data_IF_623409611372
#
_entry.id   IF_623409611372
#
_cell.length_a   1.000
_cell.length_b   1.000
_cell.length_c   1.000
_cell.angle_alpha   90.00
_cell.angle_beta   90.00
_cell.angle_gamma   90.00
#
_symmetry.space_group_name_H-M   'P 1'
#
loop_
_entity.id
_entity.type
_entity.pdbx_description
1 polymer ?
#
# COMPACT_ATOMS: atom_id res chain seq x y z
N UNK A 1 9.71 -14.51 -12.52
CA UNK A 1 9.72 -13.17 -12.87
C UNK A 1 10.66 -12.51 -13.46
N UNK A 2 10.41 -12.68 -14.89
CA UNK A 2 11.24 -11.85 -15.58
C UNK A 2 9.83 -11.55 -17.27
N UNK A 3 8.84 -12.12 -17.53
CA UNK A 3 8.33 -11.50 -18.72
C UNK A 3 7.48 -10.20 -18.65
N UNK A 4 7.58 -9.54 -17.86
CA UNK A 4 7.07 -8.14 -18.53
C UNK A 4 8.23 -7.28 -18.40
N UNK A 5 9.51 -7.20 -18.28
CA UNK A 5 10.34 -6.27 -18.55
C UNK A 5 10.74 -6.78 -19.99
N UNK A 6 10.74 -7.49 -20.73
CA UNK A 6 11.05 -8.11 -22.03
C UNK A 6 9.70 -7.92 -22.97
N UNK A 7 8.82 -7.65 -22.49
CA UNK A 7 7.77 -7.35 -23.11
C UNK A 7 7.89 -6.43 -24.59
N UNK A 8 7.63 -6.74 -25.65
CA UNK A 8 7.46 -6.02 -26.91
C UNK A 8 6.06 -4.92 -26.29
N UNK A 9 5.88 -4.01 -27.74
CA UNK A 9 5.05 -3.19 -27.56
C UNK A 9 4.01 -3.60 -27.87
N UNK A 10 3.61 -3.97 -28.90
CA UNK A 10 2.46 -5.38 -29.31
C UNK A 10 1.92 -6.01 -28.56
N UNK A 11 2.96 -6.19 -27.24
CA UNK A 11 2.55 -7.44 -26.26
C UNK A 11 1.64 -6.36 -24.81
N UNK A 12 1.89 -4.90 -24.87
CA UNK A 12 1.51 -4.43 -24.04
C UNK A 12 0.04 -4.71 -23.49
N UNK A 13 -0.43 -5.03 -22.32
CA UNK A 13 -1.52 -5.21 -22.02
C UNK A 13 -2.56 -3.84 -21.78
N UNK A 14 -3.24 -4.20 -21.74
CA UNK A 14 -4.21 -2.52 -21.51
C UNK A 14 -5.07 -2.59 -20.16
N UNK A 15 -5.07 -1.61 -19.31
CA UNK A 15 -5.38 -1.72 -18.03
C UNK A 15 -6.55 -0.20 -18.11
N UNK A 16 -8.05 -0.84 -17.84
CA UNK A 16 -8.64 0.79 -17.50
C UNK A 16 -8.98 1.04 -16.00
N UNK A 17 -9.74 2.12 -15.90
CA UNK A 17 -9.49 3.08 -14.56
C UNK A 17 -11.06 2.98 -14.52
N UNK A 18 -11.73 2.16 -12.90
CA UNK A 18 -13.20 2.30 -12.63
C UNK A 18 -13.29 4.14 -12.23
N UNK A 19 -14.46 4.36 -11.97
CA UNK A 19 -14.44 5.93 -11.21
C UNK A 19 -14.19 6.23 -10.39
N UNK A 20 -13.26 5.55 -9.60
CA UNK A 20 -12.68 5.64 -8.63
C UNK A 20 -10.92 6.19 -8.46
N UNK A 21 -10.61 5.82 -10.00
CA UNK A 21 -9.57 6.01 -10.90
C UNK A 21 -8.37 4.98 -10.32
N UNK A 22 -9.08 3.30 -10.23
CA UNK A 22 -8.49 2.56 -9.89
C UNK A 22 -8.04 1.53 -10.92
N UNK A 23 -7.29 0.58 -10.97
CA UNK A 23 -7.05 -0.48 -12.06
C UNK A 23 -7.97 -1.43 -11.95
N UNK A 24 -8.27 -1.73 -12.95
CA UNK A 24 -9.19 -2.40 -14.04
C UNK A 24 -9.10 -3.20 -14.51
N UNK A 25 -9.20 -4.36 -15.24
CA UNK A 25 -9.11 -5.36 -16.29
C UNK A 25 -10.11 -6.64 -17.09
N UNK A 26 -10.33 -6.47 -17.94
CA UNK A 26 -11.29 -7.92 -18.33
C UNK A 26 -10.90 -9.31 -18.08
N UNK A 27 -9.27 -9.13 -17.87
CA UNK A 27 -8.32 -10.53 -17.19
C UNK A 27 -8.04 -9.93 -15.80
N UNK A 28 -8.84 -10.45 -14.91
CA UNK A 28 -7.97 -10.01 -13.11
C UNK A 28 -6.57 -10.06 -12.94
N UNK A 29 -5.90 -11.27 -14.06
CA UNK A 29 -4.87 -11.39 -13.94
C UNK A 29 -3.80 -10.37 -13.65
N UNK A 30 -4.55 -9.06 -15.15
CA UNK A 30 -3.17 -8.59 -15.41
C UNK A 30 -3.41 -7.08 -14.09
N UNK A 31 -4.18 -7.10 -13.95
CA UNK A 31 -4.33 -5.66 -12.64
C UNK A 31 -2.72 -6.52 -11.76
N UNK A 32 -3.21 -7.72 -10.83
CA UNK A 32 -2.16 -8.36 -10.32
C UNK A 32 -0.87 -8.65 -10.71
N UNK A 33 -0.66 -8.85 -11.82
CA UNK A 33 0.89 -8.93 -12.64
C UNK A 33 1.36 -7.30 -12.51
N UNK A 34 0.66 -6.19 -12.91
CA UNK A 34 0.63 -4.93 -12.86
C UNK A 34 1.26 -4.38 -11.38
N UNK A 35 0.10 -4.50 -10.28
CA UNK A 35 0.94 -4.28 -9.02
C UNK A 35 1.95 -5.20 -8.35
N UNK A 36 2.11 -6.25 -8.67
CA UNK A 36 3.63 -6.86 -8.62
C UNK A 36 4.82 -6.38 -9.10
N UNK A 37 4.34 -5.94 -10.54
CA UNK A 37 5.75 -5.26 -11.53
C UNK A 37 5.85 -4.23 -10.65
N UNK A 38 4.76 -3.53 -10.91
CA UNK A 38 5.41 -1.90 -9.57
C UNK A 38 6.04 -2.18 -8.35
N UNK A 39 5.45 -3.10 -7.96
CA UNK A 39 6.31 -3.79 -6.64
C UNK A 39 7.59 -3.91 -6.51
N UNK A 40 7.87 -4.05 -7.59
CA UNK A 40 9.31 -4.34 -8.22
C UNK A 40 10.34 -3.64 -8.10
N UNK A 41 9.42 -2.47 -9.68
CA UNK A 41 10.18 -0.78 -9.75
C UNK A 41 10.50 -0.44 -8.35
N UNK A 42 9.37 -0.28 -7.61
CA UNK A 42 9.95 0.62 -6.34
C UNK A 42 10.51 -0.18 -4.99
N UNK A 43 10.93 -1.71 -5.77
CA UNK A 43 12.26 -2.12 -4.42
C UNK A 43 13.78 -1.83 -4.76
N UNK A 44 13.18 -2.04 -6.26
CA UNK A 44 14.62 -2.07 -6.90
C UNK A 44 15.15 -0.76 -7.21
N UNK A 45 14.33 0.18 -7.18
CA UNK A 45 15.26 1.65 -8.06
C UNK A 45 15.05 2.80 -7.05
N UNK A 46 13.89 2.56 -5.42
CA UNK A 46 13.64 3.62 -4.88
C UNK A 46 14.48 3.09 -3.69
N UNK A 47 15.19 4.49 -2.77
CA UNK A 47 16.08 4.09 -2.10
C UNK A 47 15.38 4.00 -1.11
N UNK A 48 15.62 3.35 0.21
CA UNK A 48 15.40 3.16 1.25
C UNK A 48 15.87 4.33 2.49
N UNK A 49 16.50 4.96 1.82
CA UNK A 49 17.31 5.74 2.77
C UNK A 49 16.08 7.13 2.85
N UNK A 50 14.82 7.18 1.71
CA UNK A 50 14.23 8.81 2.04
C UNK A 50 13.09 8.39 3.41
N UNK A 51 12.49 9.34 3.60
CA UNK A 51 12.20 9.27 4.77
C UNK A 51 10.77 9.04 4.90
N UNK A 52 10.09 9.49 3.46
CA UNK A 52 9.14 9.32 2.87
C UNK A 52 8.40 9.32 1.33
N UNK A 53 7.74 9.40 1.21
CA UNK A 53 6.85 9.09 -0.76
C UNK A 53 7.57 10.81 -1.20
N UNK A 54 7.38 11.30 -0.49
CA UNK A 54 7.21 13.03 -1.35
C UNK A 54 8.83 13.23 -1.47
N UNK A 55 9.84 13.40 -0.02
CA UNK A 55 10.61 13.40 -1.06
C UNK A 55 11.81 12.14 -1.67
N UNK A 56 10.68 11.70 -2.08
CA UNK A 56 11.41 10.88 -3.56
C UNK A 56 11.27 11.77 -4.51
N UNK A 57 12.74 11.85 -5.82
CA UNK A 57 12.58 12.72 -6.39
C UNK A 57 11.47 12.92 -7.53
N UNK A 58 11.18 13.48 -7.94
CA UNK A 58 9.64 13.68 -9.09
C UNK A 58 10.47 12.94 -10.33
N UNK A 59 11.32 13.39 -10.87
CA UNK A 59 12.35 12.84 -11.97
C UNK A 59 11.85 11.23 -12.05
N UNK A 60 12.54 10.47 -10.24
CA UNK A 60 12.46 9.39 -10.55
C UNK A 60 11.46 8.96 -10.70
N UNK A 61 10.00 9.11 -10.16
CA UNK A 61 8.88 8.71 -10.07
C UNK A 61 8.16 9.18 -11.59
N UNK A 62 9.00 9.89 -12.42
CA UNK A 62 8.46 10.18 -13.81
C UNK A 62 8.62 8.73 -14.74
N UNK A 63 10.02 9.06 -14.34
CA UNK A 63 11.04 7.88 -15.27
C UNK A 63 10.47 6.01 -14.96
N UNK A 64 9.92 6.13 -13.72
CA UNK A 64 9.63 4.61 -13.49
C UNK A 64 7.62 4.78 -13.90
N UNK A 65 6.73 5.74 -13.93
CA UNK A 65 6.10 5.70 -14.52
C UNK A 65 6.12 5.56 -16.73
N UNK A 66 7.19 6.31 -16.80
CA UNK A 66 7.20 6.06 -18.44
C UNK A 66 7.63 4.67 -18.70
N UNK A 67 8.52 4.13 -17.89
CA UNK A 67 8.99 2.77 -17.83
C UNK A 67 8.03 1.62 -17.92
N UNK A 68 6.77 1.96 -16.83
CA UNK A 68 5.28 0.78 -16.87
C UNK A 68 4.66 1.46 -18.07
N UNK A 69 4.24 2.45 -18.70
CA UNK A 69 3.59 2.83 -19.96
C UNK A 69 4.42 1.94 -20.90
N UNK A 70 5.76 1.50 -21.19
CA UNK A 70 6.75 0.83 -21.94
C UNK A 70 6.12 -0.31 -22.33
N UNK A 71 5.33 -0.96 -20.49
CA UNK A 71 4.82 -2.12 -20.89
C UNK A 71 3.40 -2.68 -20.38
N UNK A 72 2.83 -1.82 -20.27
CA UNK A 72 1.24 -1.44 -19.88
C UNK A 72 0.68 -0.23 -21.02
N UNK A 73 -0.42 -0.46 -21.67
CA UNK A 73 -1.59 0.58 -21.85
C UNK A 73 -2.24 1.29 -20.71
N UNK A 74 -1.95 2.39 -20.07
CA UNK A 74 -2.90 2.95 -18.82
C UNK A 74 -2.71 4.55 -19.34
N UNK A 75 -4.16 5.11 -18.93
CA UNK A 75 -4.70 5.96 -19.35
C UNK A 75 -3.95 7.14 -18.50
N UNK A 76 -3.35 8.39 -18.61
CA UNK A 76 -2.93 9.00 -17.62
C UNK A 76 -3.26 9.52 -16.88
N UNK A 77 -4.42 9.35 -16.17
CA UNK A 77 -5.32 9.45 -14.89
C UNK A 77 -4.80 8.51 -13.94
N UNK A 78 -4.25 7.27 -14.60
CA UNK A 78 -3.81 6.48 -13.80
C UNK A 78 -2.84 6.27 -12.95
N UNK A 79 -2.09 7.24 -12.98
CA UNK A 79 -0.27 8.17 -12.92
C UNK A 79 -0.63 7.64 -10.93
N UNK A 80 -1.58 8.53 -10.54
CA UNK A 80 -2.11 8.61 -8.97
C UNK A 80 -2.11 7.25 -8.64
N UNK A 81 -2.61 6.31 -9.13
CA UNK A 81 -2.82 4.99 -8.66
C UNK A 81 -1.33 4.28 -8.55
N UNK A 82 -0.88 4.73 -10.03
CA UNK A 82 0.45 3.61 -9.89
C UNK A 82 1.35 4.47 -8.84
N UNK A 83 1.36 5.39 -8.78
CA UNK A 83 2.67 6.27 -7.65
C UNK A 83 2.01 5.61 -5.92
N UNK A 84 0.95 5.44 -5.84
CA UNK A 84 0.16 4.93 -4.82
C UNK A 84 0.56 3.69 -4.35
N UNK A 85 0.33 2.94 -5.55
CA UNK A 85 0.73 1.60 -5.49
C UNK A 85 2.41 1.32 -5.15
N UNK A 86 2.91 1.93 -6.24
CA UNK A 86 4.65 1.99 -5.71
C UNK A 86 4.98 2.56 -4.50
N UNK A 87 4.71 3.65 -3.92
CA UNK A 87 4.62 4.28 -2.53
C UNK A 87 3.89 3.05 -1.27
N UNK A 88 3.08 2.07 -1.87
CA UNK A 88 2.64 1.02 -0.87
C UNK A 88 3.47 -0.01 -0.83
N UNK A 89 3.87 -0.59 -2.08
CA UNK A 89 5.01 -1.21 -2.12
C UNK A 89 6.08 -1.03 -1.16
N UNK A 90 6.49 0.28 -1.47
CA UNK A 90 7.94 0.70 -1.11
C UNK A 90 8.09 0.72 0.48
N UNK A 91 7.05 1.59 1.09
CA UNK A 91 6.26 1.41 2.99
C UNK A 91 7.07 -0.57 3.53
N UNK A 92 6.35 -1.28 2.46
CA UNK A 92 6.21 -2.38 3.01
C UNK A 92 7.15 -2.86 3.02
N UNK A 93 7.96 -2.75 1.74
CA UNK A 93 9.50 -2.94 1.77
C UNK A 93 10.47 -2.67 3.15
N UNK A 94 10.34 -1.41 3.09
CA UNK A 94 11.36 -0.72 4.07
C UNK A 94 11.06 -0.87 5.69
N UNK A 95 9.68 -1.22 5.71
CA UNK A 95 8.95 -2.13 7.02
C UNK A 95 9.80 -3.60 7.46
N UNK A 96 9.45 -4.35 6.28
CA UNK A 96 10.41 -5.91 6.05
C UNK A 96 11.89 -5.49 6.45
N UNK A 97 12.34 -4.74 5.62
CA UNK A 97 13.56 -4.55 5.83
C UNK A 97 14.46 -4.32 7.54
N UNK A 98 13.59 -3.26 8.11
CA UNK A 98 13.53 -3.06 9.41
C UNK A 98 13.33 -3.99 10.42
N UNK A 99 12.50 -4.49 10.05
CA UNK A 99 11.75 -6.15 10.83
C UNK A 99 12.97 -6.82 10.65
N UNK A 100 13.65 -7.19 9.86
CA UNK A 100 14.75 -8.27 9.52
C UNK A 100 16.15 -7.68 9.82
N UNK A 101 16.46 -6.55 9.35
CA UNK A 101 17.65 -6.27 9.89
C UNK A 101 18.20 -5.22 11.06
N UNK A 102 17.05 -4.62 11.69
CA UNK A 102 17.34 -3.68 13.21
C UNK A 102 16.31 -4.41 14.47
N UNK A 103 14.95 -4.69 14.04
CA UNK A 103 14.42 -5.38 14.99
C UNK A 103 14.79 -6.62 15.30
N UNK A 104 15.59 -7.62 14.48
CA UNK A 104 15.64 -8.42 14.86
C UNK A 104 16.88 -8.67 15.90
N UNK A 105 17.84 -7.41 16.07
CA UNK A 105 18.86 -7.88 17.06
C UNK A 105 19.14 -6.45 17.96
N UNK A 106 19.59 -6.78 18.68
CA UNK A 106 19.94 -5.90 20.24
C UNK A 106 21.09 -4.95 19.56
N UNK A 107 21.65 -4.88 19.43
CA UNK A 107 23.72 -4.26 19.68
C UNK A 107 23.45 -3.68 17.85
N UNK A 108 23.76 -2.45 17.72
CA UNK A 108 24.02 -1.76 16.50
C UNK A 108 25.65 -2.68 15.91
N UNK A 109 26.16 -3.20 16.72
CA UNK A 109 27.60 -3.93 16.42
C UNK A 109 26.85 -5.32 15.56
N UNK A 110 25.80 -6.25 16.26
CA UNK A 110 24.67 -7.30 15.49
C UNK A 110 24.08 -7.19 14.18
N UNK A 111 23.73 -6.07 14.29
CA UNK A 111 23.07 -5.19 13.20
C UNK A 111 23.95 -5.03 11.70
N UNK A 112 25.70 -4.59 11.87
CA UNK A 112 26.27 -4.27 11.34
C UNK A 112 26.69 -5.70 10.98
N UNK A 113 27.23 -6.95 11.54
CA UNK A 113 27.49 -8.29 11.40
C UNK A 113 26.55 -9.10 10.10
N UNK A 114 25.36 -8.61 10.31
CA UNK A 114 24.40 -9.11 9.90
C UNK A 114 23.74 -8.35 8.50
N UNK A 115 24.34 -7.18 8.27
CA UNK A 115 24.10 -6.38 6.91
C UNK A 115 23.87 -6.88 5.70
N UNK A 116 22.67 -6.69 4.89
CA UNK A 116 22.54 -7.24 3.57
C UNK A 116 23.63 -6.86 2.31
N UNK A 117 24.25 -7.20 1.67
CA UNK A 117 24.92 -7.11 0.27
C UNK A 117 24.29 -6.11 -0.32
N UNK A 118 22.67 -6.15 -0.49
CA UNK A 118 22.31 -4.96 -1.24
C UNK A 118 22.59 -4.02 -1.03
N UNK A 119 22.22 -3.35 0.22
CA UNK A 119 22.50 -2.22 0.89
C UNK A 119 23.59 -1.85 0.91
N UNK A 120 24.20 -0.66 0.04
CA UNK A 120 25.18 -0.03 0.33
C UNK A 120 25.62 0.92 2.17
N UNK A 121 27.23 0.23 2.16
CA UNK A 121 27.07 0.71 4.20
C UNK A 121 26.92 1.87 4.40
N UNK A 122 27.34 3.08 3.54
CA UNK A 122 26.89 3.99 4.20
C UNK A 122 24.93 4.52 4.08
N UNK A 123 24.61 4.00 3.00
CA UNK A 123 22.93 3.68 3.41
C UNK A 123 22.46 2.93 4.62
N UNK A 124 23.25 2.04 5.05
CA UNK A 124 22.73 1.25 6.20
C UNK A 124 23.19 2.07 7.22
N UNK A 125 24.33 2.19 7.68
CA UNK A 125 24.58 3.13 8.73
C UNK A 125 23.38 4.26 9.02
N UNK A 126 23.02 5.28 7.55
CA UNK A 126 21.69 5.96 7.67
C UNK A 126 20.72 5.77 8.03
N UNK A 127 20.21 4.38 7.59
CA UNK A 127 19.05 3.72 8.38
C UNK A 127 19.58 3.65 9.79
N UNK A 128 20.20 2.67 10.54
CA UNK A 128 20.38 2.83 11.96
C UNK A 128 20.43 3.44 12.21
N UNK A 129 20.80 4.65 12.32
CA UNK A 129 20.77 6.30 12.62
C UNK A 129 19.33 6.44 12.65
N UNK A 130 18.63 6.33 11.58
CA UNK A 130 17.16 6.88 11.75
C UNK A 130 16.33 5.69 11.78
N UNK A 131 16.57 4.63 12.32
CA UNK A 131 15.56 3.83 12.97
C UNK A 131 16.23 4.03 14.73
N UNK A 132 17.06 3.75 14.95
CA UNK A 132 17.51 4.41 16.20
C UNK A 132 17.42 5.79 17.02
N UNK A 133 16.49 6.90 15.80
CA UNK A 133 16.16 7.89 16.61
C UNK A 133 14.88 7.77 17.85
N UNK A 134 14.90 8.60 18.49
CA UNK A 134 13.59 8.37 19.32
C UNK A 134 12.38 8.96 18.90
N UNK A 135 12.41 10.02 18.39
CA UNK A 135 11.51 10.66 17.86
C UNK A 135 10.59 9.23 16.97
N UNK A 136 11.36 8.79 15.67
CA UNK A 136 11.16 7.49 15.01
C UNK A 136 10.65 6.47 15.65
N UNK A 137 11.08 6.33 16.90
CA UNK A 137 10.59 5.16 17.33
C UNK A 137 9.55 5.02 17.92
N UNK A 138 9.22 6.57 19.02
CA UNK A 138 7.56 7.50 19.34
C UNK A 138 6.69 7.01 18.63
N UNK A 139 7.15 7.65 17.20
CA UNK A 139 6.04 7.74 16.56
C UNK A 139 5.68 5.77 15.87
N UNK A 140 6.77 5.25 15.65
CA UNK A 140 6.30 4.22 15.28
C UNK A 140 5.38 2.97 16.36
N UNK A 141 5.60 3.59 17.63
CA UNK A 141 5.16 2.87 18.94
C UNK A 141 3.52 3.80 18.63
N UNK A 142 3.21 4.68 18.38
CA UNK A 142 1.99 5.12 18.74
C UNK A 142 1.18 4.77 17.22
N UNK A 143 1.18 4.48 16.11
CA UNK A 143 1.03 4.28 14.79
C UNK A 143 0.83 2.04 14.82
N UNK A 144 1.61 1.59 16.03
CA UNK A 144 1.37 0.53 16.35
C UNK A 144 0.42 0.38 17.26
N UNK A 145 0.00 1.22 18.20
CA UNK A 145 -1.19 1.09 18.65
C UNK A 145 -2.24 1.21 18.25
N UNK A 146 -2.51 2.68 17.47
CA UNK A 146 -3.70 3.09 16.43
C UNK A 146 -3.64 1.47 15.69
N UNK A 147 -2.98 1.07 15.22
CA UNK A 147 -3.10 -0.23 14.25
C UNK A 147 -3.74 -1.44 14.77
N UNK A 148 -3.86 -1.48 16.47
CA UNK A 148 -4.59 -2.35 17.22
C UNK A 148 -5.85 -1.90 17.36
N UNK A 149 -6.34 -0.95 17.66
CA UNK A 149 -7.66 -0.84 17.45
C UNK A 149 -8.39 -0.87 16.70
N UNK A 150 -7.50 -0.99 15.23
CA UNK A 150 -8.96 -1.76 14.00
C UNK A 150 -9.14 -2.77 13.80
N UNK A 151 -10.80 -3.12 14.16
CA UNK A 151 -11.15 -4.54 14.30
C UNK A 151 -10.99 -4.96 12.78
N UNK A 152 -11.39 -4.36 11.59
CA UNK A 152 -11.50 -4.63 11.03
C UNK A 152 -10.43 -4.91 9.47
N UNK A 153 -9.95 -6.46 9.36
CA UNK A 153 -9.12 -6.62 8.58
C UNK A 153 -9.27 -7.22 7.52
N UNK A 154 -9.32 -7.00 6.23
CA UNK A 154 -9.72 -7.90 5.02
C UNK A 154 -9.08 -9.31 4.45
N UNK A 155 -10.04 -9.89 3.93
CA UNK A 155 -10.12 -11.75 4.16
C UNK A 155 -10.37 -12.26 2.71
N UNK A 156 -10.10 -11.00 1.39
CA UNK A 156 -10.42 -11.18 0.18
C UNK A 156 -9.17 -12.06 -0.47
N UNK A 157 -7.88 -12.22 0.24
CA UNK A 157 -6.89 -12.98 -0.32
C UNK A 157 -5.62 -11.99 -1.16
N UNK A 158 -5.23 -13.20 -2.35
CA UNK A 158 -4.48 -12.00 -2.83
C UNK A 158 -5.76 -11.25 -4.59
N UNK A 159 -6.53 -10.61 -4.21
CA UNK A 159 -7.24 -10.51 -5.33
C UNK A 159 -7.18 -8.97 -4.88
N UNK A 160 -6.92 -8.10 -5.62
CA UNK A 160 -7.41 -6.54 -6.16
C UNK A 160 -8.70 -5.95 -5.49
N UNK A 161 -8.64 -5.07 -4.57
CA UNK A 161 -9.80 -5.06 -4.18
C UNK A 161 -10.77 -4.21 -4.70
N UNK A 162 -10.28 -3.62 -6.02
CA UNK A 162 -10.92 -2.62 -6.64
C UNK A 162 -12.15 -3.76 -7.76
N UNK A 163 -11.76 -4.92 -8.31
CA UNK A 163 -12.38 -5.96 -9.15
C UNK A 163 -12.73 -6.97 -8.21
N UNK A 164 -12.86 -7.02 -7.11
CA UNK A 164 -14.13 -7.29 -6.22
C UNK A 164 -15.16 -6.76 -6.35
N UNK A 165 -14.55 -5.60 -6.04
CA UNK A 165 -16.17 -4.58 -5.80
C UNK A 165 -16.19 -4.43 -6.98
N UNK A 166 -16.08 -3.89 -8.60
CA UNK A 166 -16.54 -4.58 -9.29
C UNK A 166 -17.19 -5.64 -9.83
N UNK A 167 -16.87 -7.13 -9.67
CA UNK A 167 -17.73 -8.34 -9.96
C UNK A 167 -18.91 -8.20 -8.85
N UNK A 168 -18.93 -7.89 -7.77
CA UNK A 168 -19.99 -7.48 -6.80
C UNK A 168 -21.15 -6.45 -7.49
N UNK A 169 -20.31 -5.40 -7.81
CA UNK A 169 -21.31 -4.61 -8.90
C UNK A 169 -22.04 -5.08 -10.09
N UNK A 170 -21.34 -5.80 -10.88
CA UNK A 170 -21.88 -6.36 -12.26
C UNK A 170 -22.85 -7.74 -11.92
N UNK A 171 -22.89 -8.12 -10.52
CA UNK A 171 -23.67 -9.28 -10.12
C UNK A 171 -25.23 -8.57 -9.55
N UNK A 172 -24.94 -6.97 -8.89
CA UNK A 172 -26.16 -6.26 -8.41
C UNK A 172 -25.36 -5.26 -8.45
N UNK A 173 -26.33 -4.51 -9.30
CA UNK A 173 -26.21 -2.69 -9.74
C UNK A 173 -26.24 -1.93 -8.08
N UNK A 174 -27.30 -2.63 -7.53
CA UNK A 174 -27.72 -1.77 -6.27
C UNK A 174 -27.00 -1.98 -4.86
N UNK A 175 -25.74 -3.31 -5.01
CA UNK A 175 -25.28 -3.36 -4.25
C UNK A 175 -24.37 -2.39 -3.51
N UNK A 176 -24.85 -1.61 -2.39
CA UNK A 176 -24.45 -0.52 -1.80
C UNK A 176 -22.93 -0.92 -1.70
N UNK A 177 -22.06 0.03 -2.13
CA UNK A 177 -20.19 0.01 -1.65
C UNK A 177 -19.75 -0.35 -0.76
N UNK A 178 -18.85 -1.78 -0.27
CA UNK A 178 -18.71 -2.39 1.32
C UNK A 178 -17.88 -0.90 1.79
N UNK A 179 -17.51 0.55 1.29
CA UNK A 179 -17.22 1.69 2.02
C UNK A 179 -18.09 2.38 2.25
N UNK A 180 -19.74 2.51 2.12
CA UNK A 180 -20.00 3.34 2.09
C UNK A 180 -21.55 2.45 3.33
N UNK A 181 -20.86 2.37 4.52
CA UNK A 181 -21.47 2.80 5.73
C UNK A 181 -21.73 3.65 6.45
N UNK A 182 -23.03 4.31 6.05
CA UNK A 182 -23.09 5.93 6.25
C UNK A 182 -23.15 5.51 7.60
N UNK A 183 -22.33 6.45 8.36
CA UNK A 183 -22.36 7.22 10.00
C UNK A 183 -24.08 7.34 10.28
N UNK A 184 -24.74 6.90 10.19
CA UNK A 184 -26.27 7.51 10.81
C UNK A 184 -25.89 7.18 12.34
N UNK A 185 -25.57 8.16 12.82
CA UNK A 185 -25.26 8.22 14.59
C UNK A 185 -26.74 7.24 15.43
N UNK A 186 -26.54 6.75 16.08
CA UNK A 186 -27.44 6.41 16.75
C UNK A 186 -27.51 7.58 17.72
N UNK A 187 -29.27 8.33 17.59
CA UNK A 187 -29.42 8.82 19.09
C UNK A 187 -30.65 8.26 19.52
N UNK A 188 -30.26 7.78 20.35
CA UNK A 188 -30.77 7.50 21.56
C UNK A 188 -31.68 8.48 21.82
N UNK A 189 -33.20 8.19 22.05
CA UNK A 189 -34.27 8.91 22.74
C UNK A 189 -35.10 7.53 22.59
N UNK A 190 -34.85 7.19 23.90
CA UNK A 190 -36.07 6.49 24.43
C UNK A 190 -35.96 7.04 26.20
N UNK A 191 -36.97 7.76 26.24
CA UNK A 191 -36.93 8.41 27.93
C UNK A 191 -37.75 7.54 28.69
N UNK A 192 -37.10 7.50 29.96
CA UNK A 192 -37.81 7.18 31.04
C UNK A 192 -39.23 7.43 31.55
N UNK A 193 -39.87 6.40 31.52
CA UNK A 193 -41.51 6.85 32.54
C UNK A 193 -41.39 6.99 34.13
N UNK A 194 -41.50 8.16 34.62
CA UNK A 194 -41.85 8.76 36.20
C UNK A 194 -43.16 7.97 36.27
N UNK A 195 -43.10 7.76 37.57
CA UNK A 195 -44.17 6.73 38.32
C UNK A 195 -45.55 7.28 38.47
N UNK A 196 -46.48 6.12 38.64
CA UNK A 196 -47.56 6.45 38.82
C UNK A 196 -48.55 5.16 40.07
N UNK A 197 -48.57 6.03 41.42
CA UNK A 197 -49.57 4.71 42.28
C UNK A 197 -50.25 4.89 42.02
N UNK A 198 -51.85 3.99 41.80
CA UNK A 198 -52.61 3.73 42.13
C UNK A 198 -53.56 2.80 41.35
N UNK A 199 -54.15 1.70 42.09
CA UNK A 199 -54.87 1.77 43.20
C UNK A 199 -54.96 0.09 44.17
#
# INVERSE_FOLDING_TARGET
>A
MSKVHGRNPDEKKVISLNEKGQAISENDGDVAELSNFLGTLARDNVSLTYINWHVVPDQLKLKLWEYTLGKYVIPDDGQTWVYNTMNSAWKLHKCRMKKKHYTAYNTDEERMEHKTDRIPLEDFKMLLKYWGDESVQKLAEENTEHRKALVETHTLGRKPVSLVIEKMKKSDPNHANPGEVSSDQDDNSTPMPQGGTTS
#
